data_IF_577103153438
#
_entry.id   IF_577103153438
#
_cell.length_a   1.000
_cell.length_b   1.000
_cell.length_c   1.000
_cell.angle_alpha   90.00
_cell.angle_beta   90.00
_cell.angle_gamma   90.00
#
_symmetry.space_group_name_H-M   'P 1'
#
loop_
_entity.id
_entity.type
_entity.pdbx_description
1 polymer ?
#
# COMPACT_ATOMS: atom_id res chain seq x y z
N UNK A 1 48.17 13.05 30.28
CA UNK A 1 46.92 12.37 29.51
C UNK A 1 46.11 13.44 30.40
N UNK A 2 45.60 15.05 30.16
CA UNK A 2 45.16 15.90 30.79
C UNK A 2 44.71 16.63 30.13
N UNK A 3 43.81 16.37 28.65
CA UNK A 3 43.18 17.49 27.74
C UNK A 3 41.56 17.54 27.41
N UNK A 4 41.25 16.45 27.53
CA UNK A 4 39.85 15.72 27.24
C UNK A 4 38.79 16.41 28.40
N UNK A 5 39.40 16.21 29.78
CA UNK A 5 38.27 16.34 30.30
C UNK A 5 37.60 18.09 30.44
N UNK A 6 38.32 18.98 30.19
CA UNK A 6 38.40 20.61 30.14
C UNK A 6 37.24 20.99 29.36
N UNK A 7 37.66 21.00 28.14
CA UNK A 7 36.86 20.79 26.59
C UNK A 7 35.62 20.44 26.46
N UNK A 8 34.95 19.19 27.37
CA UNK A 8 34.07 18.40 27.39
C UNK A 8 33.01 19.10 28.68
N UNK A 9 33.67 19.70 29.52
CA UNK A 9 32.82 20.61 30.81
C UNK A 9 32.50 21.70 30.16
N UNK A 10 33.68 22.15 29.39
CA UNK A 10 33.19 24.07 28.76
C UNK A 10 32.11 24.21 27.83
N UNK A 11 32.10 22.62 27.38
CA UNK A 11 30.81 22.16 25.99
C UNK A 11 29.63 22.08 26.83
N UNK A 12 29.09 21.25 28.12
CA UNK A 12 28.67 21.50 28.98
C UNK A 12 27.91 21.97 29.74
N UNK A 13 28.78 23.23 29.72
CA UNK A 13 28.63 24.45 30.40
C UNK A 13 27.77 25.80 29.30
N UNK A 14 28.63 25.49 28.01
CA UNK A 14 28.07 25.77 27.21
C UNK A 14 26.33 25.61 26.71
N UNK A 15 26.31 24.45 26.56
CA UNK A 15 24.85 23.64 26.57
C UNK A 15 23.85 24.28 27.67
N UNK A 16 24.35 23.92 28.98
CA UNK A 16 23.35 24.43 29.98
C UNK A 16 22.63 26.28 29.93
N UNK A 17 24.03 26.45 29.17
CA UNK A 17 23.26 28.11 29.04
C UNK A 17 22.12 28.19 28.07
N UNK A 18 21.65 27.79 27.18
CA UNK A 18 21.18 27.44 25.90
C UNK A 18 19.75 27.38 27.09
N UNK A 19 18.74 28.10 26.26
CA UNK A 19 17.35 28.13 27.63
C UNK A 19 16.73 26.47 26.77
N UNK A 20 16.02 25.60 27.59
CA UNK A 20 15.33 24.80 27.85
C UNK A 20 14.69 24.60 26.04
N UNK A 21 13.88 25.87 26.00
CA UNK A 21 12.78 26.10 24.47
C UNK A 21 13.61 25.40 23.53
N UNK A 22 14.84 25.69 23.04
CA UNK A 22 15.78 25.46 22.50
C UNK A 22 15.75 23.89 22.04
N UNK A 23 16.23 22.87 22.96
CA UNK A 23 16.14 21.85 23.04
C UNK A 23 14.79 21.08 22.57
N UNK A 24 13.60 21.98 23.42
CA UNK A 24 12.21 21.21 23.48
C UNK A 24 12.24 21.57 21.64
N UNK A 25 12.64 22.43 21.13
CA UNK A 25 11.98 22.93 19.77
C UNK A 25 13.03 21.92 18.86
N UNK A 26 14.12 21.66 19.07
CA UNK A 26 15.01 20.63 18.44
C UNK A 26 14.86 19.79 18.42
N UNK A 27 14.12 18.54 19.59
CA UNK A 27 13.70 17.76 19.27
C UNK A 27 12.43 17.45 19.19
N UNK A 28 10.83 18.41 18.91
CA UNK A 28 10.39 18.57 18.18
C UNK A 28 10.55 18.45 16.54
N UNK A 29 10.72 19.44 15.97
CA UNK A 29 11.84 19.28 14.95
C UNK A 29 12.44 18.11 14.15
N UNK A 30 13.15 17.08 14.92
CA UNK A 30 14.14 16.24 14.47
C UNK A 30 12.61 15.06 14.50
N UNK A 31 11.58 14.98 16.09
CA UNK A 31 10.50 14.27 15.99
C UNK A 31 9.58 14.60 14.70
N UNK A 32 9.19 15.21 14.26
CA UNK A 32 8.55 15.73 12.98
C UNK A 32 9.22 15.47 11.46
N UNK A 33 10.09 15.47 11.69
CA UNK A 33 10.94 14.92 10.33
C UNK A 33 11.22 13.51 10.34
N UNK A 34 11.05 12.62 11.77
CA UNK A 34 11.28 11.49 11.85
C UNK A 34 10.04 10.97 11.21
N UNK A 35 8.44 11.46 11.82
CA UNK A 35 7.64 10.59 11.76
C UNK A 35 7.11 10.89 10.40
N UNK A 36 7.48 12.34 9.94
CA UNK A 36 7.38 12.48 8.44
C UNK A 36 7.66 11.26 7.38
N UNK A 37 9.12 11.25 7.76
CA UNK A 37 9.88 9.88 6.99
C UNK A 37 9.18 8.61 7.38
N UNK A 38 9.00 8.29 8.65
CA UNK A 38 8.54 7.00 9.13
C UNK A 38 7.02 6.41 8.45
N UNK A 39 6.37 7.25 8.41
CA UNK A 39 4.95 7.63 8.07
C UNK A 39 4.88 7.43 6.15
N UNK A 40 6.23 8.09 5.72
CA UNK A 40 6.12 7.92 3.82
C UNK A 40 5.17 8.99 3.87
N UNK A 41 4.41 10.01 4.61
CA UNK A 41 3.60 10.68 4.03
C UNK A 41 4.10 11.97 3.03
N UNK A 42 3.61 12.20 2.08
CA UNK A 42 4.10 13.56 0.81
C UNK A 42 3.24 14.49 1.01
N UNK A 43 2.31 14.94 1.50
CA UNK A 43 1.47 15.99 1.70
C UNK A 43 2.30 17.50 1.85
N UNK A 44 3.69 18.03 2.32
CA UNK A 44 4.10 18.64 2.80
C UNK A 44 4.65 18.95 1.00
N UNK A 45 5.47 17.89 0.45
CA UNK A 45 5.66 17.76 -0.78
C UNK A 45 5.28 18.07 -1.65
N UNK A 46 3.66 17.81 -1.51
CA UNK A 46 3.01 18.21 -3.01
C UNK A 46 2.08 19.26 -2.57
N UNK A 47 1.92 19.65 -1.68
CA UNK A 47 1.59 21.06 -1.37
C UNK A 47 2.75 22.15 -2.04
N UNK A 48 3.88 22.00 -1.97
CA UNK A 48 4.78 22.90 -2.30
C UNK A 48 5.11 22.58 -4.19
N UNK A 49 4.63 21.88 -4.71
CA UNK A 49 4.26 21.29 -5.98
C UNK A 49 3.23 21.65 -6.83
N UNK A 50 2.29 22.36 -6.03
CA UNK A 50 1.05 22.52 -6.16
C UNK A 50 -0.22 21.39 -6.17
N UNK A 51 0.07 20.11 -5.54
CA UNK A 51 -0.41 19.14 -5.94
C UNK A 51 -0.82 18.46 -7.68
N UNK A 52 0.39 18.69 -8.44
CA UNK A 52 0.66 18.39 -9.84
C UNK A 52 0.95 17.31 -10.29
N UNK A 53 0.80 16.50 -8.95
CA UNK A 53 1.44 14.49 -9.33
C UNK A 53 2.92 14.45 -10.11
N UNK A 54 3.19 13.52 -9.99
CA UNK A 54 4.53 13.27 -10.91
C UNK A 54 4.75 12.15 -11.90
N UNK A 55 5.27 12.14 -12.66
CA UNK A 55 5.05 11.20 -13.85
C UNK A 55 5.97 10.11 -13.69
N UNK A 56 5.01 8.80 -13.97
CA UNK A 56 4.88 7.54 -13.43
C UNK A 56 6.34 6.76 -14.09
N UNK A 57 7.19 6.40 -14.02
CA UNK A 57 8.45 5.53 -14.24
C UNK A 57 8.04 4.37 -14.94
N UNK A 58 8.04 3.64 -15.57
CA UNK A 58 7.98 2.42 -16.36
C UNK A 58 8.89 2.06 -16.53
N UNK A 59 9.24 0.52 -16.13
CA UNK A 59 10.31 -0.79 -16.49
C UNK A 59 9.73 -1.36 -17.50
N UNK A 60 10.08 -1.22 -18.74
CA UNK A 60 9.71 -2.15 -19.66
C UNK A 60 10.60 -2.59 -20.69
N UNK A 61 10.90 -3.81 -20.83
CA UNK A 61 11.46 -3.75 -22.78
C UNK A 61 11.19 -3.01 -23.78
N UNK A 62 11.55 -2.21 -24.34
CA UNK A 62 11.18 -1.47 -25.53
C UNK A 62 10.93 -2.74 -26.56
N UNK A 63 11.28 -3.76 -26.71
CA UNK A 63 11.21 -4.77 -27.72
C UNK A 63 10.13 -5.39 -27.64
N UNK A 64 9.61 -5.75 -26.48
CA UNK A 64 8.80 -6.60 -26.20
C UNK A 64 7.24 -5.87 -26.82
N UNK A 65 6.43 -7.17 -27.23
CA UNK A 65 5.23 -6.94 -27.79
C UNK A 65 4.09 -6.61 -27.36
N UNK A 66 4.27 -6.41 -25.57
CA UNK A 66 3.12 -6.00 -24.98
C UNK A 66 3.55 -4.49 -24.59
N UNK A 67 4.40 -3.70 -24.84
CA UNK A 67 4.68 -2.44 -24.80
C UNK A 67 3.97 -1.64 -25.83
N UNK A 68 4.40 -2.37 -27.74
CA UNK A 68 3.67 -1.91 -28.40
C UNK A 68 2.49 -1.60 -28.73
N UNK A 69 1.51 -3.30 -28.04
CA UNK A 69 0.15 -3.26 -28.38
C UNK A 69 -0.49 -2.33 -27.03
N UNK A 70 -0.17 -2.47 -25.75
CA UNK A 70 -0.83 -2.10 -24.63
C UNK A 70 -0.31 -0.58 -24.35
N UNK A 71 0.90 -0.64 -23.44
CA UNK A 71 1.67 0.71 -22.66
C UNK A 71 2.08 1.40 -23.63
N UNK A 72 2.24 1.47 -24.95
CA UNK A 72 2.16 2.66 -25.53
C UNK A 72 1.07 3.24 -26.11
N UNK A 73 0.61 2.87 -26.17
CA UNK A 73 -0.89 3.01 -26.53
C UNK A 73 -2.16 3.38 -25.18
N UNK A 74 -1.33 3.43 -23.70
CA UNK A 74 -2.17 3.68 -22.69
C UNK A 74 -1.45 4.88 -22.01
N UNK A 75 -2.49 5.94 -22.61
CA UNK A 75 -2.27 7.38 -22.39
C UNK A 75 -2.30 7.53 -20.70
N UNK A 76 -2.98 6.70 -19.99
CA UNK A 76 -2.92 6.88 -18.25
C UNK A 76 -1.64 6.30 -18.39
N UNK A 77 -0.97 5.25 -18.99
CA UNK A 77 0.24 4.92 -17.92
C UNK A 77 1.11 6.08 -18.02
N UNK A 78 1.25 7.26 -19.05
CA UNK A 78 2.08 8.27 -19.56
C UNK A 78 1.62 9.22 -18.96
N UNK A 79 0.41 9.86 -17.65
CA UNK A 79 0.28 10.62 -17.56
C UNK A 79 0.94 10.68 -15.87
N UNK A 80 0.43 11.86 -15.62
CA UNK A 80 0.84 12.12 -14.11
C UNK A 80 0.18 11.52 -13.11
N UNK A 81 0.63 10.94 -11.99
CA UNK A 81 0.14 10.38 -10.64
C UNK A 81 0.07 10.88 -9.56
N UNK A 82 -0.69 11.56 -8.73
CA UNK A 82 -1.05 11.75 -7.51
C UNK A 82 -1.38 11.05 -6.65
N UNK A 83 -0.50 10.44 -5.78
CA UNK A 83 -1.03 10.03 -4.57
C UNK A 83 -2.12 10.92 -3.52
N UNK A 84 -2.86 9.93 -3.21
CA UNK A 84 -4.07 10.77 -2.06
C UNK A 84 -3.19 11.16 -0.91
N UNK A 85 -3.39 12.16 -0.36
CA UNK A 85 -2.59 13.40 0.22
C UNK A 85 -2.23 12.46 1.79
N UNK A 86 -3.75 11.59 2.00
CA UNK A 86 -3.52 11.06 3.25
C UNK A 86 -2.98 9.49 3.50
N UNK A 87 -2.24 9.20 2.15
CA UNK A 87 -1.64 7.56 2.11
C UNK A 87 -0.51 7.79 2.77
N UNK A 88 -0.87 7.08 3.98
CA UNK A 88 0.59 6.73 4.97
C UNK A 88 1.44 5.44 4.26
N UNK A 89 1.96 5.35 4.31
CA UNK A 89 2.98 4.10 4.55
C UNK A 89 2.11 2.75 3.90
N UNK A 90 2.29 2.05 2.74
CA UNK A 90 1.28 0.86 2.67
C UNK A 90 1.77 -0.38 3.87
N UNK A 91 2.42 0.04 4.82
CA UNK A 91 2.98 -0.87 6.01
C UNK A 91 1.89 -0.14 7.01
N UNK A 92 1.74 1.30 6.97
CA UNK A 92 0.20 1.48 8.23
C UNK A 92 -0.94 1.31 7.84
N UNK A 93 -1.33 1.37 6.20
CA UNK A 93 -2.64 0.88 5.80
C UNK A 93 -2.92 -0.79 6.06
N UNK A 94 -2.16 -1.75 5.48
CA UNK A 94 -2.01 -3.03 6.00
C UNK A 94 -2.26 -3.51 7.59
N UNK A 95 -1.28 -2.19 8.46
CA UNK A 95 -1.40 -2.41 10.15
C UNK A 95 -3.02 -1.93 10.19
N UNK A 96 -3.39 -0.51 9.94
CA UNK A 96 -4.62 -0.32 9.93
C UNK A 96 -5.62 -1.31 9.83
N UNK A 97 -6.03 -1.73 8.85
CA UNK A 97 -6.78 -2.81 8.12
C UNK A 97 -6.73 -4.14 9.14
N UNK A 98 -5.57 -4.53 9.33
CA UNK A 98 -5.71 -5.59 10.23
C UNK A 98 -5.97 -5.32 11.55
N UNK A 99 -5.75 -4.28 12.34
CA UNK A 99 -5.60 -3.98 13.70
C UNK A 99 -7.54 -3.48 14.11
N UNK A 100 -7.40 -2.25 12.45
CA UNK A 100 -9.22 -1.51 13.25
C UNK A 100 -9.88 -1.99 11.74
N UNK A 101 -9.37 -2.71 11.28
CA UNK A 101 -10.56 -2.83 9.91
C UNK A 101 -11.26 -3.79 10.91
N UNK A 102 -12.78 -4.06 10.07
CA UNK A 102 -13.44 -5.30 10.20
C UNK A 102 -13.92 -5.81 8.68
N UNK A 103 -13.01 -6.75 8.26
CA UNK A 103 -12.76 -7.48 7.27
C UNK A 103 -14.12 -8.09 6.99
N UNK A 104 -15.09 -8.02 5.66
CA UNK A 104 -16.64 -8.53 5.72
C UNK A 104 -15.64 -10.43 5.82
N UNK A 105 -16.90 -11.08 6.54
CA UNK A 105 -16.64 -12.23 6.59
C UNK A 105 -17.46 -13.22 5.58
N UNK A 106 -16.45 -13.74 4.78
CA UNK A 106 -17.45 -14.70 3.75
C UNK A 106 -17.02 -15.91 3.43
N UNK A 107 -17.44 -16.63 2.82
CA UNK A 107 -16.74 -18.02 2.80
C UNK A 107 -16.79 -18.69 1.28
N UNK A 108 -15.43 -18.52 0.82
CA UNK A 108 -15.38 -18.57 -0.38
C UNK A 108 -15.36 -19.99 -0.72
N UNK A 109 -15.68 -20.55 -2.02
CA UNK A 109 -15.60 -22.13 -2.49
C UNK A 109 -14.44 -22.35 -3.37
N UNK A 110 -13.66 -23.21 -2.71
CA UNK A 110 -12.27 -23.40 -3.48
C UNK A 110 -12.47 -24.15 -4.77
N UNK A 111 -12.02 -24.12 -5.44
CA UNK A 111 -11.93 -25.46 -6.97
C UNK A 111 -10.68 -25.67 -7.45
N UNK A 112 -9.98 -26.06 -7.58
CA UNK A 112 -8.55 -26.61 -7.64
C UNK A 112 -8.60 -27.06 -9.13
N UNK A 113 -7.48 -26.51 -10.05
CA UNK A 113 -7.51 -27.05 -11.59
C UNK A 113 -6.05 -27.43 -11.37
N UNK A 114 -5.48 -28.71 -11.70
CA UNK A 114 -4.10 -29.11 -12.22
C UNK A 114 -4.08 -29.18 -13.65
N UNK A 115 -2.89 -27.97 -13.33
CA UNK A 115 -2.30 -28.01 -14.77
C UNK A 115 -1.47 -29.42 -15.26
N UNK A 116 -1.73 -28.74 -16.85
CA UNK A 116 -0.77 -30.37 -17.76
C UNK A 116 0.75 -30.67 -17.30
N UNK A 117 1.08 -29.29 -16.77
CA UNK A 117 2.73 -29.68 -16.50
C UNK A 117 2.84 -29.82 -14.64
N UNK A 118 1.51 -30.49 -13.98
CA UNK A 118 1.37 -30.75 -12.66
C UNK A 118 1.19 -29.99 -11.60
N UNK A 119 0.89 -28.55 -12.10
CA UNK A 119 0.78 -27.46 -10.95
C UNK A 119 -0.27 -27.11 -10.54
N UNK A 120 -0.94 -26.83 -9.52
CA UNK A 120 -1.79 -26.69 -8.86
C UNK A 120 -2.54 -25.14 -8.88
N UNK A 121 -3.32 -24.79 -9.57
CA UNK A 121 -4.05 -23.35 -9.54
C UNK A 121 -5.44 -23.35 -8.60
N UNK A 122 -5.62 -22.32 -7.57
CA UNK A 122 -6.94 -22.50 -7.07
C UNK A 122 -7.73 -21.29 -7.59
N UNK A 123 -8.57 -21.17 -7.42
CA UNK A 123 -9.50 -20.31 -7.82
C UNK A 123 -10.40 -20.64 -6.64
N UNK A 124 -10.91 -19.47 -5.78
CA UNK A 124 -11.83 -18.90 -4.84
C UNK A 124 -13.02 -18.10 -5.39
N UNK A 125 -14.01 -18.95 -5.09
CA UNK A 125 -15.24 -18.19 -6.13
C UNK A 125 -15.91 -17.30 -4.59
N UNK A 126 -16.63 -16.22 -4.96
CA UNK A 126 -17.27 -15.74 -4.07
C UNK A 126 -18.94 -15.36 -4.84
N UNK A 127 -20.07 -16.04 -4.35
CA UNK A 127 -21.28 -15.85 -5.31
C UNK A 127 -22.22 -14.66 -4.54
N UNK A 128 -22.45 -14.06 -5.52
CA UNK A 128 -24.03 -12.68 -4.75
C UNK A 128 -24.52 -13.56 -3.65
N UNK A 129 -25.33 -14.44 -3.49
CA UNK A 129 -25.86 -15.26 -3.00
C UNK A 129 -24.66 -15.19 -1.25
N UNK A 130 -23.97 -15.73 -1.29
CA UNK A 130 -23.28 -15.82 0.39
C UNK A 130 -22.91 -14.44 0.74
N UNK A 131 -22.68 -12.77 -0.37
CA UNK A 131 -22.98 -12.07 0.37
C UNK A 131 -23.86 -11.19 0.86
N UNK A 132 -25.39 -11.87 0.87
CA UNK A 132 -26.75 -11.15 0.82
C UNK A 132 -27.67 -12.42 1.67
N UNK A 133 -27.18 -12.59 3.25
CA UNK A 133 -27.82 -13.50 4.06
C UNK A 133 -29.47 -13.64 4.09
N UNK A 134 -29.88 -12.42 3.24
CA UNK A 134 -31.27 -12.59 2.44
C UNK A 134 -31.80 -13.48 1.35
N UNK A 135 -31.48 -13.81 0.95
CA UNK A 135 -31.90 -14.50 -0.27
C UNK A 135 -31.81 -16.00 -0.42
N UNK A 136 -33.17 -16.38 -0.50
CA UNK A 136 -33.83 -17.88 -0.26
C UNK A 136 -32.65 -18.62 -1.28
N UNK A 137 -32.60 -19.84 -0.51
CA UNK A 137 -31.66 -21.15 -0.92
C UNK A 137 -31.83 -21.17 -2.13
N UNK A 138 -31.29 -20.85 -3.29
CA UNK A 138 -31.04 -21.05 -4.38
C UNK A 138 -30.03 -21.51 -4.84
N UNK A 139 -29.79 -23.40 -4.83
CA UNK A 139 -28.83 -24.06 -5.56
C UNK A 139 -27.33 -23.63 -5.93
N UNK A 140 -26.64 -24.19 -5.19
CA UNK A 140 -25.68 -23.51 -5.64
C UNK A 140 -25.07 -24.30 -7.07
N UNK A 141 -25.29 -24.24 -8.39
CA UNK A 141 -25.32 -24.87 -9.22
C UNK A 141 -25.08 -23.65 -10.14
N UNK A 142 -24.23 -23.33 -10.48
CA UNK A 142 -24.01 -22.32 -11.59
C UNK A 142 -24.44 -22.89 -12.72
N UNK A 143 -25.57 -22.45 -13.37
CA UNK A 143 -26.22 -23.11 -14.43
C UNK A 143 -25.52 -22.46 -15.79
N UNK A 144 -25.53 -23.10 -17.19
CA UNK A 144 -25.06 -22.56 -18.20
C UNK A 144 -25.53 -21.30 -18.99
N UNK A 145 -26.45 -21.18 -18.28
CA UNK A 145 -28.09 -19.73 -18.64
C UNK A 145 -27.28 -19.04 -17.64
N UNK A 146 -26.21 -19.15 -16.68
CA UNK A 146 -26.48 -17.27 -16.16
C UNK A 146 -25.92 -16.23 -16.37
N UNK A 147 -26.25 -15.34 -16.47
CA UNK A 147 -25.95 -14.04 -17.24
C UNK A 147 -24.91 -13.39 -16.34
N UNK A 148 -24.83 -13.88 -14.99
CA UNK A 148 -23.81 -13.00 -13.65
C UNK A 148 -22.75 -12.89 -14.07
N UNK A 149 -22.38 -11.57 -14.05
CA UNK A 149 -20.85 -11.12 -14.68
C UNK A 149 -19.87 -11.61 -13.90
N UNK A 150 -18.99 -12.18 -14.37
CA UNK A 150 -17.86 -12.88 -13.49
C UNK A 150 -16.67 -11.56 -13.50
N UNK A 151 -16.23 -11.11 -12.33
CA UNK A 151 -14.54 -10.88 -11.90
C UNK A 151 -13.97 -11.31 -11.98
N UNK A 152 -12.55 -11.66 -12.39
CA UNK A 152 -11.55 -11.75 -12.15
C UNK A 152 -10.33 -10.98 -10.99
N UNK A 153 -10.40 -11.42 -9.72
CA UNK A 153 -8.92 -10.54 -9.53
C UNK A 153 -7.95 -11.15 -9.27
N UNK A 154 -7.12 -10.89 -10.28
CA UNK A 154 -5.41 -11.75 -9.69
C UNK A 154 -4.81 -11.20 -8.61
N UNK A 155 -4.25 -11.08 -7.30
CA UNK A 155 -3.62 -11.11 -6.24
C UNK A 155 -2.06 -10.88 -6.66
N UNK A 156 -1.34 -10.11 -5.90
CA UNK A 156 0.15 -10.35 -6.09
C UNK A 156 0.69 -11.40 -5.48
N UNK A 157 2.13 -11.26 -5.42
CA UNK A 157 3.02 -12.50 -4.60
C UNK A 157 2.81 -13.33 -3.84
N UNK A 158 2.42 -12.32 -2.48
CA UNK A 158 2.16 -12.81 -1.39
C UNK A 158 0.91 -12.88 -0.97
N UNK A 159 -0.29 -12.71 -1.50
CA UNK A 159 -1.88 -12.20 -0.83
C UNK A 159 -2.32 -13.43 -1.56
N UNK A 160 -3.42 -14.10 -1.01
CA UNK A 160 -4.36 -15.43 -0.93
C UNK A 160 -6.03 -14.71 -1.33
N UNK A 161 -6.77 -15.79 -0.74
CA UNK A 161 -8.17 -14.98 -0.40
C UNK A 161 -8.26 -14.81 0.69
N UNK A 162 -7.73 -15.27 1.88
CA UNK A 162 -8.02 -15.16 3.01
C UNK A 162 -7.45 -13.89 3.88
N UNK A 163 -6.49 -13.52 3.26
CA UNK A 163 -5.67 -12.77 3.23
C UNK A 163 -5.98 -10.77 3.79
N UNK A 164 -6.33 -10.61 4.83
CA UNK A 164 -7.31 -8.97 4.59
C UNK A 164 -6.46 -7.88 4.18
#
# INVERSE_FOLDING_TARGET
>A
MECSDSISELLLKVASLIPISHYLLGIWIISFIFWYNFLEIHIISDLFNGFRGNPVSLTFNTCSEIYHNVVSKCSILHGRYLVTPWLASPHLQTSFLNFLGRPPKFTYKRQLFITPDGGTIAFDWLMPSDVNRGSSYRSNVISKEDTTPIVIVIPGLMSDSDSP
#
